data_IF_605365780452
#
_entry.id   IF_605365780452
#
_cell.length_a   1.000
_cell.length_b   1.000
_cell.length_c   1.000
_cell.angle_alpha   90.00
_cell.angle_beta   90.00
_cell.angle_gamma   90.00
#
_symmetry.space_group_name_H-M   'P 1'
#
loop_
_entity.id
_entity.type
_entity.pdbx_description
1 polymer ?
#
# COMPACT_ATOMS: atom_id res chain seq x y z
N UNK A 1 -1.28 -7.99 21.77
CA UNK A 1 0.81 -8.10 21.13
C UNK A 1 1.58 -8.35 22.01
N UNK A 2 2.04 -9.73 21.58
CA UNK A 2 3.14 -9.96 22.02
C UNK A 2 4.30 -9.07 21.93
N UNK A 3 4.97 -8.04 22.61
CA UNK A 3 5.63 -7.45 22.72
C UNK A 3 7.34 -7.48 22.87
N UNK A 4 6.97 -8.91 23.27
CA UNK A 4 8.76 -9.56 24.08
C UNK A 4 9.35 -9.73 22.45
N UNK A 5 8.63 -9.86 21.41
CA UNK A 5 9.89 -10.75 20.04
C UNK A 5 10.45 -8.82 19.50
N UNK A 6 9.77 -7.63 19.78
CA UNK A 6 10.15 -6.45 19.68
C UNK A 6 11.66 -6.31 20.27
N UNK A 7 12.55 -5.66 19.55
CA UNK A 7 13.58 -5.01 19.96
C UNK A 7 13.64 -3.62 21.10
N UNK A 8 14.21 -3.38 21.84
CA UNK A 8 13.98 -1.85 22.67
C UNK A 8 13.67 -0.71 22.03
N UNK A 9 14.67 -0.61 20.97
CA UNK A 9 14.92 0.52 19.72
C UNK A 9 13.41 0.50 18.68
N UNK A 10 13.15 -0.86 18.24
CA UNK A 10 11.79 -0.79 17.57
C UNK A 10 10.51 -0.86 18.56
N UNK A 11 10.44 -0.95 19.70
CA UNK A 11 9.52 -0.84 20.63
C UNK A 11 9.23 0.88 20.73
N UNK A 12 10.35 1.40 20.97
CA UNK A 12 11.17 3.08 21.12
C UNK A 12 10.52 3.74 19.74
N UNK A 13 10.56 3.12 18.03
CA UNK A 13 10.07 3.67 16.87
C UNK A 13 8.61 3.77 17.11
N UNK A 14 7.93 2.29 17.46
CA UNK A 14 6.66 1.90 17.61
C UNK A 14 5.85 3.11 18.51
N UNK A 15 6.03 3.16 19.48
CA UNK A 15 5.38 4.63 20.71
C UNK A 15 5.50 5.58 19.99
N UNK A 16 6.48 6.55 19.03
CA UNK A 16 6.78 7.41 18.26
C UNK A 16 5.36 7.54 17.71
N UNK A 17 5.12 6.57 16.62
CA UNK A 17 4.35 6.36 15.41
C UNK A 17 2.98 5.97 15.47
N UNK A 18 2.50 6.81 16.81
CA UNK A 18 1.36 6.85 17.39
C UNK A 18 -0.23 7.02 17.03
N UNK A 19 0.14 7.55 15.72
CA UNK A 19 -1.28 7.91 14.64
C UNK A 19 -1.02 7.89 13.36
N UNK A 20 -2.23 7.32 12.53
CA UNK A 20 -1.83 6.93 10.97
C UNK A 20 -1.23 8.02 9.98
N UNK A 21 -1.48 9.47 10.48
CA UNK A 21 -0.35 10.52 10.00
C UNK A 21 0.74 10.15 10.11
N UNK A 22 1.20 9.92 11.85
CA UNK A 22 2.60 9.75 11.91
C UNK A 22 3.45 8.93 11.17
N UNK A 23 2.79 7.35 11.13
CA UNK A 23 2.84 6.15 10.31
C UNK A 23 2.93 6.63 8.81
N UNK A 24 1.94 7.36 7.88
CA UNK A 24 1.70 8.01 6.82
C UNK A 24 3.66 8.71 6.33
N UNK A 25 3.68 9.77 7.23
CA UNK A 25 5.15 10.43 7.47
C UNK A 25 6.65 9.76 7.66
N UNK A 26 6.24 8.55 8.36
CA UNK A 26 7.76 8.26 8.47
C UNK A 26 7.90 7.27 6.96
N UNK A 27 6.51 6.29 6.53
CA UNK A 27 7.08 5.43 5.30
C UNK A 27 7.10 6.65 4.18
N UNK A 28 6.78 8.56 3.85
CA UNK A 28 7.36 8.89 3.18
C UNK A 28 8.96 9.51 3.14
N UNK A 29 9.28 9.03 4.60
CA UNK A 29 11.02 9.40 4.58
C UNK A 29 11.83 8.04 4.15
N UNK A 30 11.05 6.86 4.43
CA UNK A 30 11.68 5.83 3.99
C UNK A 30 11.93 6.09 2.55
N UNK A 31 13.26 5.74 2.06
CA UNK A 31 13.55 5.43 0.46
C UNK A 31 12.78 4.40 -0.55
N UNK A 32 12.55 4.15 -1.32
CA UNK A 32 11.35 3.34 -2.06
C UNK A 32 12.05 2.43 -2.41
N UNK A 33 11.81 1.34 -2.52
CA UNK A 33 12.46 -0.09 -2.33
C UNK A 33 12.66 -0.18 -4.17
N UNK A 34 13.45 -0.48 -5.05
CA UNK A 34 13.32 -0.50 -6.52
C UNK A 34 13.75 -1.84 -7.15
N UNK A 35 13.85 -2.87 -5.96
CA UNK A 35 14.16 -4.12 -6.34
C UNK A 35 15.44 -4.81 -7.17
N UNK A 36 16.59 -3.79 -7.13
CA UNK A 36 17.37 -3.63 -8.00
C UNK A 36 18.09 -5.10 -8.05
N UNK A 37 17.97 -5.89 -7.54
CA UNK A 37 18.78 -7.11 -7.42
C UNK A 37 17.60 -8.51 -7.15
N UNK A 38 16.36 -7.96 -7.80
CA UNK A 38 15.26 -9.09 -7.75
C UNK A 38 14.28 -8.83 -6.49
N UNK A 39 12.88 -9.31 -6.78
CA UNK A 39 11.97 -9.21 -6.45
C UNK A 39 12.03 -9.60 -5.00
N UNK A 40 11.78 -8.57 -3.85
CA UNK A 40 11.64 -8.85 -2.68
C UNK A 40 10.15 -8.46 -2.09
N UNK A 41 9.89 -9.26 -0.35
CA UNK A 41 8.65 -9.21 0.04
C UNK A 41 9.73 -9.07 1.48
N UNK A 42 10.24 -7.77 1.71
CA UNK A 42 10.74 -7.50 2.94
C UNK A 42 9.82 -7.54 4.62
N UNK A 43 9.58 -8.18 5.67
CA UNK A 43 9.32 -8.22 6.56
C UNK A 43 9.52 -6.84 7.56
N UNK A 44 8.70 -6.59 7.75
CA UNK A 44 8.60 -5.12 8.90
C UNK A 44 9.65 -4.79 10.04
N UNK A 45 10.24 -5.71 10.32
CA UNK A 45 11.76 -5.41 10.67
C UNK A 45 13.11 -5.18 10.05
N UNK A 46 12.86 -6.16 8.56
CA UNK A 46 13.73 -5.56 7.39
C UNK A 46 13.43 -4.63 7.28
N UNK A 47 12.34 -3.94 6.71
CA UNK A 47 11.89 -2.42 6.30
C UNK A 47 12.37 -1.54 7.14
N UNK A 48 12.41 -1.72 8.34
CA UNK A 48 13.41 -0.57 9.13
C UNK A 48 14.67 -0.66 9.37
N UNK A 49 15.25 -2.07 9.35
CA UNK A 49 16.68 -2.34 9.56
C UNK A 49 17.31 -1.75 8.41
N UNK A 50 16.73 -1.95 6.81
CA UNK A 50 17.31 -1.67 5.77
C UNK A 50 16.77 0.05 5.27
N UNK A 51 16.09 0.68 5.88
CA UNK A 51 15.17 1.68 5.63
C UNK A 51 15.18 1.44 4.19
N UNK A 52 14.06 0.78 3.87
CA UNK A 52 13.58 0.90 2.27
C UNK A 52 12.08 0.37 2.41
N UNK A 53 11.57 0.42 1.31
CA UNK A 53 10.15 -0.52 1.07
C UNK A 53 9.56 -0.36 -0.28
N UNK A 54 9.35 -0.69 -0.96
CA UNK A 54 7.78 -0.83 -1.86
C UNK A 54 6.73 -0.77 -1.11
N UNK A 55 5.50 -0.88 -2.29
CA UNK A 55 4.00 -0.77 -1.38
C UNK A 55 3.84 -1.63 -0.61
N UNK A 56 3.60 -2.90 -0.68
CA UNK A 56 3.39 -3.94 0.26
C UNK A 56 4.30 -4.04 1.19
N UNK A 57 5.95 -3.94 0.91
CA UNK A 57 6.49 -3.97 2.38
C UNK A 57 6.22 -2.80 3.50
N UNK A 58 5.53 -1.42 2.61
CA UNK A 58 5.32 -0.38 3.21
C UNK A 58 4.08 -0.79 3.99
N UNK A 59 3.04 -1.45 3.85
CA UNK A 59 1.91 -1.74 3.80
C UNK A 59 1.85 -2.43 5.17
N UNK A 60 2.92 -3.89 4.99
CA UNK A 60 2.77 -4.75 6.01
C UNK A 60 3.63 -3.96 7.44
N UNK A 61 4.51 -2.68 6.99
CA UNK A 61 4.81 -2.09 8.03
C UNK A 61 3.99 -1.08 8.96
N UNK A 62 3.18 -0.46 7.96
CA UNK A 62 1.97 0.26 8.64
C UNK A 62 1.00 -0.47 9.39
N UNK A 63 0.61 -2.18 8.82
CA UNK A 63 -0.22 -3.01 9.74
C UNK A 63 0.05 -2.98 10.98
N UNK A 64 1.36 -3.50 11.03
CA UNK A 64 1.89 -3.99 12.29
C UNK A 64 1.98 -2.27 13.31
N UNK A 65 2.36 -1.46 12.73
CA UNK A 65 2.38 0.20 13.65
C UNK A 65 1.08 0.02 13.96
N UNK A 66 -0.57 0.41 13.00
CA UNK A 66 -1.48 0.82 13.35
C UNK A 66 -2.11 -0.61 14.40
N UNK A 67 -1.92 -1.83 14.45
CA UNK A 67 -1.84 -2.55 15.07
C UNK A 67 -1.54 -2.61 16.42
N UNK A 68 0.03 -2.27 16.40
CA UNK A 68 0.06 -2.09 17.95
C UNK A 68 -0.05 -0.91 18.83
N UNK A 69 -0.95 0.00 18.03
CA UNK A 69 -1.77 1.14 18.61
C UNK A 69 -3.16 0.97 18.61
N UNK A 70 -3.48 -0.60 18.73
CA UNK A 70 -4.99 -1.37 19.02
C UNK A 70 -6.02 -0.80 17.69
N UNK A 71 -5.66 -0.35 16.43
CA UNK A 71 -6.25 -0.25 15.63
C UNK A 71 -7.05 -1.64 14.90
N UNK A 72 -7.82 -1.89 13.87
CA UNK A 72 -7.54 -3.28 13.71
C UNK A 72 -7.67 -2.95 11.91
N UNK A 73 -6.52 -2.83 11.47
CA UNK A 73 -6.39 -2.71 10.14
C UNK A 73 -6.25 -3.39 8.94
N UNK A 74 -6.24 -3.72 7.97
CA UNK A 74 -6.46 -4.31 6.68
C UNK A 74 -6.27 -4.22 5.61
N UNK A 75 -5.28 -5.16 4.79
CA UNK A 75 -4.90 -5.02 3.64
C UNK A 75 -5.92 -4.90 2.68
N UNK A 76 -5.38 -3.80 1.59
CA UNK A 76 -6.57 -3.61 0.61
C UNK A 76 -5.80 -3.88 -0.94
N UNK A 77 -6.04 -4.33 -1.72
CA UNK A 77 -5.20 -4.17 -2.55
C UNK A 77 -5.85 -3.49 -4.03
N UNK A 78 -5.43 -2.75 -4.68
CA UNK A 78 -6.28 -2.11 -6.11
C UNK A 78 -5.38 -2.36 -7.35
N UNK A 79 -5.94 -3.29 -7.60
CA UNK A 79 -6.01 -4.32 -9.41
C UNK A 79 -5.90 -3.25 -10.62
N UNK A 80 -4.64 -3.48 -11.19
CA UNK A 80 -4.91 -2.79 -12.50
C UNK A 80 -5.32 -3.53 -13.78
N UNK A 81 -5.10 -3.05 -14.65
CA UNK A 81 -5.23 -3.56 -15.98
C UNK A 81 -4.08 -4.44 -16.26
N UNK A 82 -4.12 -5.83 -16.61
CA UNK A 82 -2.80 -6.71 -17.06
C UNK A 82 -2.80 -5.49 -18.47
N UNK A 83 -3.14 -5.28 -19.46
CA UNK A 83 -2.83 -5.02 -21.11
C UNK A 83 -3.75 -3.37 -21.19
N UNK A 84 -2.69 -2.65 -21.54
CA UNK A 84 -1.59 -2.37 -21.31
C UNK A 84 -0.80 -2.35 -19.81
N UNK A 85 0.20 -3.17 -19.81
CA UNK A 85 0.78 -3.37 -17.95
C UNK A 85 0.79 -2.17 -17.23
N UNK A 86 0.34 -2.10 -16.22
CA UNK A 86 0.79 -1.41 -14.77
C UNK A 86 0.39 -2.48 -13.67
N UNK A 87 1.17 -1.49 -12.59
CA UNK A 87 1.55 -2.09 -11.50
C UNK A 87 0.33 -2.03 -10.35
N UNK A 88 -0.03 -2.66 -9.75
CA UNK A 88 -1.30 -3.26 -8.69
C UNK A 88 -0.72 -2.36 -7.70
N UNK A 89 -0.99 -1.81 -6.43
CA UNK A 89 -1.06 -1.34 -5.76
C UNK A 89 -1.59 -1.73 -4.11
N UNK A 90 -0.62 -1.87 -3.41
CA UNK A 90 -1.12 -2.46 -2.07
C UNK A 90 -1.23 -1.28 -0.78
N UNK A 91 -2.27 -0.95 -0.19
CA UNK A 91 -2.87 0.16 0.61
C UNK A 91 -3.28 -0.54 1.96
N UNK A 92 -2.93 -0.43 3.09
CA UNK A 92 -3.55 -0.39 4.29
C UNK A 92 -5.15 0.29 4.80
N UNK A 93 -5.63 -0.45 5.36
CA UNK A 93 -6.82 0.18 5.34
C UNK A 93 -7.04 0.73 7.03
N UNK A 94 -7.49 1.58 7.52
CA UNK A 94 -7.87 1.83 8.77
C UNK A 94 -9.19 2.54 8.86
N UNK A 95 -9.61 2.46 10.04
CA UNK A 95 -11.08 3.27 10.47
C UNK A 95 -10.62 4.00 11.90
N UNK A 96 -11.78 5.20 11.25
CA UNK A 96 -11.65 5.90 12.68
C UNK A 96 -12.41 6.73 12.58
N UNK A 97 -13.42 7.32 13.69
CA UNK A 97 -14.27 8.49 13.09
C UNK A 97 -15.76 8.02 12.68
N UNK A 98 -15.65 6.29 12.27
CA UNK A 98 -16.67 5.59 11.56
C UNK A 98 -16.67 5.70 9.47
N UNK A 99 -15.35 6.09 9.69
CA UNK A 99 -14.98 6.23 8.30
C UNK A 99 -13.87 5.46 8.39
N UNK A 100 -13.38 5.08 6.31
CA UNK A 100 -12.04 4.54 6.02
C UNK A 100 -11.59 5.34 5.46
N UNK A 101 -10.39 4.93 6.11
CA UNK A 101 -9.14 6.25 5.27
C UNK A 101 -7.65 4.44 4.86
N UNK A 102 -7.01 5.18 4.38
CA UNK A 102 -5.69 4.77 4.10
C UNK A 102 -4.26 4.40 3.75
N UNK A 103 -2.85 4.27 4.65
CA UNK A 103 -1.54 4.79 4.80
C UNK A 103 -1.20 3.27 3.67
N UNK A 104 -0.25 4.54 2.49
CA UNK A 104 0.31 3.86 1.48
C UNK A 104 1.45 4.34 1.18
N UNK A 105 2.67 3.43 0.80
CA UNK A 105 3.70 3.32 0.25
C UNK A 105 4.28 3.55 -0.97
N UNK A 106 4.26 4.97 -1.69
CA UNK A 106 4.57 5.03 -3.17
C UNK A 106 5.53 5.78 -3.61
N UNK A 107 6.75 5.85 -4.84
CA UNK A 107 7.37 6.78 -4.76
C UNK A 107 6.83 8.13 -5.69
N UNK A 108 5.51 7.77 -6.15
CA UNK A 108 4.52 8.81 -6.56
C UNK A 108 4.42 9.74 -6.00
N UNK A 109 3.90 11.17 -6.66
CA UNK A 109 3.50 12.24 -6.14
C UNK A 109 1.96 12.27 -6.07
N UNK A 110 1.51 10.90 -6.34
CA UNK A 110 0.19 10.99 -6.35
C UNK A 110 -0.32 9.22 -5.67
N UNK A 111 -1.31 8.29 -5.47
CA UNK A 111 -1.64 7.21 -4.74
C UNK A 111 -0.99 7.61 -3.42
N UNK A 112 -1.26 8.36 -2.63
CA UNK A 112 -0.84 8.59 -1.21
C UNK A 112 -2.09 8.17 -0.15
N UNK A 113 -1.44 8.91 0.97
CA UNK A 113 -2.63 8.95 2.50
C UNK A 113 -3.84 9.39 1.82
N UNK A 114 -5.03 8.48 2.50
CA UNK A 114 -6.53 9.11 2.12
C UNK A 114 -6.76 8.91 3.85
N UNK A 115 -7.69 10.31 4.02
CA UNK A 115 -8.42 10.61 5.54
C UNK A 115 -9.68 9.69 5.84
N UNK A 116 -9.19 9.55 6.58
CA UNK A 116 -10.57 8.65 7.21
C UNK A 116 -11.95 9.07 7.27
N UNK A 117 -12.33 9.76 5.68
CA UNK A 117 -13.84 10.29 5.36
C UNK A 117 -14.64 9.07 4.64
N UNK A 118 -14.04 8.47 4.30
CA UNK A 118 -14.79 7.70 3.41
C UNK A 118 -15.81 6.21 3.94
N UNK A 119 -16.92 6.35 3.72
CA UNK A 119 -17.71 5.38 4.60
C UNK A 119 -17.89 4.23 3.85
N UNK A 120 -17.68 3.72 2.46
CA UNK A 120 -17.16 2.48 2.16
C UNK A 120 -16.12 2.27 1.58
N UNK A 121 -15.27 0.67 1.47
CA UNK A 121 -13.96 0.06 0.83
C UNK A 121 -14.46 0.66 -0.59
N UNK A 122 -15.97 0.78 -1.18
CA UNK A 122 -15.59 1.00 -2.68
C UNK A 122 -15.36 2.22 -2.76
N UNK A 123 -16.02 3.60 -2.16
CA UNK A 123 -15.52 4.72 -2.03
C UNK A 123 -14.14 5.01 -1.95
N UNK A 124 -13.19 4.60 -0.94
CA UNK A 124 -12.01 4.70 -0.46
C UNK A 124 -11.04 3.69 -1.86
N UNK A 125 -11.66 2.91 -2.76
CA UNK A 125 -10.51 2.57 -3.56
C UNK A 125 -11.01 3.53 -4.75
N UNK A 126 -11.98 3.95 -5.46
CA UNK A 126 -12.36 4.73 -6.00
C UNK A 126 -11.87 6.14 -6.02
N UNK A 127 -11.64 6.70 -4.73
CA UNK A 127 -10.67 7.54 -4.13
C UNK A 127 -9.41 8.04 -5.22
N UNK A 128 -8.54 6.43 -5.56
CA UNK A 128 -7.42 6.15 -5.89
C UNK A 128 -7.40 6.16 -7.96
N UNK A 129 -8.68 6.32 -7.94
CA UNK A 129 -9.02 5.86 -9.66
C UNK A 129 -8.58 7.22 -10.38
N UNK A 130 -8.70 8.32 -10.46
CA UNK A 130 -8.32 9.22 -11.38
C UNK A 130 -6.77 9.79 -11.26
N UNK A 131 -5.75 8.87 -10.10
CA UNK A 131 -4.84 9.38 -10.08
C UNK A 131 -4.03 8.02 -10.72
N UNK A 132 -4.58 6.84 -10.94
CA UNK A 132 -4.01 5.48 -11.81
C UNK A 132 -4.28 5.61 -13.15
N UNK A 133 -3.04 5.92 -13.95
CA UNK A 133 -3.29 6.01 -15.63
C UNK A 133 -1.46 5.96 -15.29
N UNK A 134 -1.47 5.59 -17.03
CA UNK A 134 -0.34 5.21 -17.36
C UNK A 134 0.16 6.73 -17.86
N UNK A 135 1.73 6.72 -18.63
CA UNK A 135 2.43 8.23 -19.22
C UNK A 135 1.49 8.14 -20.78
N UNK A 136 0.98 7.12 -21.55
CA UNK A 136 -0.32 7.04 -22.37
C UNK A 136 -1.74 7.59 -22.00
N UNK A 137 -1.68 7.95 -20.54
CA UNK A 137 -3.15 8.25 -20.14
C UNK A 137 -4.16 7.80 -20.22
N UNK A 138 -3.98 6.59 -20.22
CA UNK A 138 -4.88 4.96 -20.75
C UNK A 138 -4.81 5.23 -19.05
N UNK A 139 -6.57 5.27 -18.27
CA UNK A 139 -6.35 4.75 -16.74
C UNK A 139 -6.83 3.28 -16.86
N UNK A 140 -6.00 2.96 -15.44
CA UNK A 140 -5.63 1.58 -15.52
C UNK A 140 -6.80 0.80 -14.63
N UNK A 141 -6.44 1.40 -13.38
CA UNK A 141 -7.74 0.93 -11.96
C UNK A 141 -8.55 0.18 -12.19
N UNK A 142 -8.96 -1.21 -12.09
CA UNK A 142 -9.93 -2.06 -12.03
C UNK A 142 -10.87 -2.60 -11.40
N UNK A 143 -10.12 -2.83 -10.01
CA UNK A 143 -10.71 -3.96 -9.62
C UNK A 143 -10.14 -3.16 -7.72
N UNK A 144 -10.65 -3.82 -7.00
CA UNK A 144 -10.24 -3.78 -5.22
C UNK A 144 -10.30 -5.08 -4.80
N UNK A 145 -9.58 -5.57 -3.88
CA UNK A 145 -9.37 -6.36 -2.98
C UNK A 145 -10.92 -6.49 -1.84
N UNK A 146 -11.27 -8.14 -1.66
CA UNK A 146 -12.01 -7.65 -0.12
C UNK A 146 -10.69 -7.33 0.83
N UNK A 147 -11.17 -6.90 1.90
CA UNK A 147 -10.37 -6.45 2.84
C UNK A 147 -9.47 -7.85 3.64
N UNK A 148 -8.38 -7.82 3.84
CA UNK A 148 -7.54 -8.70 4.36
C UNK A 148 -7.06 -8.70 5.34
N UNK A 149 -6.84 -9.32 6.54
CA UNK A 149 -5.94 -9.70 7.65
C UNK A 149 -4.16 -10.65 7.93
N UNK A 150 -4.01 -9.51 7.79
CA UNK A 150 -2.26 -10.40 7.76
C UNK A 150 -2.14 -11.03 8.47
N UNK A 151 -2.97 -11.18 9.52
CA UNK A 151 -2.57 -12.11 10.68
C UNK A 151 -3.04 -13.43 11.13
N UNK A 152 -3.75 -13.84 9.17
CA UNK A 152 -3.76 -14.98 8.47
C UNK A 152 -2.06 -15.78 8.67
N UNK A 153 -1.30 -14.97 8.06
CA UNK A 153 0.25 -15.46 8.23
C UNK A 153 1.18 -15.08 9.35
N UNK A 154 0.30 -15.03 10.34
CA UNK A 154 1.33 -15.74 11.82
C UNK A 154 2.10 -16.61 12.01
N UNK A 155 2.11 -17.72 11.43
CA UNK A 155 2.62 -19.08 11.61
C UNK A 155 4.08 -18.23 10.80
N UNK A 156 4.16 -17.51 9.35
CA UNK A 156 5.54 -17.26 8.85
C UNK A 156 6.31 -16.01 9.84
N UNK A 157 5.84 -15.98 10.77
CA UNK A 157 6.49 -14.69 11.57
C UNK A 157 6.65 -13.56 11.05
N UNK A 158 5.93 -13.38 10.22
CA UNK A 158 5.94 -11.94 9.17
C UNK A 158 6.45 -10.67 9.73
N UNK A 159 6.19 -10.28 10.69
CA UNK A 159 6.87 -9.20 11.40
C UNK A 159 7.99 -9.54 11.64
N UNK A 160 8.78 -9.81 11.88
CA UNK A 160 10.46 -10.00 12.50
C UNK A 160 10.92 -10.74 11.76
N UNK A 161 10.54 -11.65 10.48
CA UNK A 161 11.62 -12.79 9.79
C UNK A 161 12.89 -11.98 9.09
N UNK A 162 13.31 -12.91 8.52
CA UNK A 162 14.43 -12.21 7.81
C UNK A 162 14.30 -12.63 6.21
N UNK A 163 13.47 -14.24 6.58
CA UNK A 163 13.08 -14.63 5.20
C UNK A 163 12.42 -13.62 4.65
N UNK A 164 12.57 -13.85 2.95
CA UNK A 164 11.27 -13.44 2.06
C UNK A 164 9.68 -13.79 2.44
N UNK A 165 9.16 -12.71 2.05
CA UNK A 165 7.48 -12.79 2.24
C UNK A 165 6.98 -12.59 0.69
N UNK A 166 7.20 -13.47 -0.34
CA UNK A 166 6.83 -13.03 -1.42
C UNK A 166 5.30 -13.74 -1.54
N UNK A 167 5.37 -14.79 -0.93
CA UNK A 167 4.11 -15.71 -1.03
C UNK A 167 2.72 -14.89 -0.25
N UNK A 168 3.17 -13.99 0.60
CA UNK A 168 2.50 -13.32 1.01
C UNK A 168 1.76 -11.77 -0.06
N UNK A 169 2.42 -11.69 -1.20
CA UNK A 169 2.32 -11.00 -1.86
C UNK A 169 1.22 -11.66 -3.39
N UNK A 170 1.74 -13.05 -3.96
CA UNK A 170 1.01 -14.16 -4.53
C UNK A 170 -0.38 -14.40 -3.70
N UNK A 171 -0.26 -14.34 -2.85
CA UNK A 171 -2.00 -15.00 -2.16
C UNK A 171 -2.70 -13.48 -2.03
N UNK A 172 -2.05 -12.21 -1.70
CA UNK A 172 -3.48 -11.19 -2.17
C UNK A 172 -3.33 -10.79 -3.70
N UNK A 173 -2.79 -11.16 -4.61
CA UNK A 173 -3.02 -11.28 -5.78
C UNK A 173 -5.01 -12.27 -6.25
N UNK A 174 -4.87 -13.68 -5.59
CA UNK A 174 -5.32 -14.48 -5.67
C UNK A 174 -7.15 -14.13 -4.86
N UNK A 175 -6.90 -13.43 -3.79
CA UNK A 175 -8.22 -12.91 -3.41
C UNK A 175 -9.29 -12.31 -3.90
N UNK A 176 -10.60 -12.57 -3.44
CA UNK A 176 -11.68 -12.12 -3.91
C UNK A 176 -11.08 -10.54 -4.62
N UNK A 177 -11.47 -10.32 -5.67
CA UNK A 177 -11.81 -9.07 -6.15
C UNK A 177 -13.07 -8.39 -6.57
N UNK A 178 -13.09 -7.40 -6.35
CA UNK A 178 -14.28 -6.74 -6.53
C UNK A 178 -14.43 -5.34 -7.92
N UNK A 179 -14.99 -5.45 -8.79
CA UNK A 179 -15.07 -4.60 -10.42
C UNK A 179 -15.18 -3.23 -9.77
N UNK A 180 -14.62 -2.40 -10.04
CA UNK A 180 -14.63 -0.88 -10.17
C UNK A 180 -15.22 -0.22 -10.78
N UNK A 181 -15.47 -0.46 -12.10
CA UNK A 181 -16.49 -0.14 -13.40
C UNK A 181 -16.94 -1.47 -13.95
N UNK A 182 -18.05 -0.93 -14.62
CA UNK A 182 -18.71 -2.00 -15.29
C UNK A 182 -17.69 -2.08 -17.03
N UNK A 183 -18.09 -2.18 -17.74
CA UNK A 183 -17.67 -3.22 -18.94
C UNK A 183 -18.19 -1.89 -20.22
N UNK A 184 -19.04 -1.04 -19.79
CA UNK A 184 -19.77 0.30 -21.02
C UNK A 184 -18.62 1.91 -20.15
N UNK A 185 -18.43 1.38 -18.64
CA UNK A 185 -17.61 2.74 -17.81
C UNK A 185 -16.42 2.31 -18.69
N UNK A 186 -15.56 1.53 -19.05
CA UNK A 186 -14.41 1.11 -19.34
C UNK A 186 -14.04 1.66 -20.73
N UNK A 187 -15.27 1.03 -21.46
CA UNK A 187 -14.78 1.36 -22.95
C UNK A 187 -15.57 2.77 -23.14
N UNK A 188 -15.70 3.71 -22.27
CA UNK A 188 -15.86 5.09 -22.42
C UNK A 188 -15.13 6.03 -21.51
N UNK A 189 -13.75 5.25 -20.89
CA UNK A 189 -13.31 5.97 -20.25
C UNK A 189 -12.44 7.08 -21.04
N UNK A 190 -12.11 8.33 -20.50
CA UNK A 190 -11.19 9.42 -21.23
C UNK A 190 -9.60 9.17 -20.72
N UNK A 191 -8.78 8.96 -21.67
CA UNK A 191 -7.59 9.41 -21.08
C UNK A 191 -7.20 10.53 -20.27
N UNK A 192 -6.21 10.33 -19.60
CA UNK A 192 -6.14 11.87 -18.17
C UNK A 192 -5.49 13.08 -19.85
N UNK A 193 -5.57 13.87 -19.13
CA UNK A 193 -4.96 15.71 -19.62
C UNK A 193 -3.44 15.22 -19.63
N UNK A 194 -2.97 15.93 -20.73
CA UNK A 194 -1.72 16.25 -20.57
C UNK A 194 -0.68 17.04 -18.85
N UNK A 195 -1.61 17.25 -18.34
CA UNK A 195 -1.18 17.83 -16.99
C UNK A 195 -1.35 17.37 -15.99
N UNK A 196 -2.35 16.03 -15.83
CA UNK A 196 -2.50 14.84 -15.10
C UNK A 196 -1.66 13.54 -15.13
N UNK A 197 -0.56 14.41 -16.89
CA UNK A 197 0.65 12.58 -17.26
C UNK A 197 1.29 13.64 -16.48
N UNK A 198 1.68 14.72 -16.37
CA UNK A 198 2.77 15.70 -16.33
C UNK A 198 3.40 15.75 -14.89
N UNK A 199 1.54 15.75 -14.08
CA UNK A 199 2.16 15.45 -12.26
C UNK A 199 1.95 14.12 -12.13
N UNK A 200 1.69 12.85 -13.06
CA UNK A 200 1.71 11.37 -12.96
C UNK A 200 3.33 11.44 -12.78
N UNK A 201 4.09 12.09 -13.20
CA UNK A 201 5.42 11.68 -13.20
C UNK A 201 6.65 12.43 -11.80
N UNK A 202 6.05 12.66 -11.60
CA UNK A 202 6.47 13.15 -10.09
C UNK A 202 6.73 12.26 -9.58
N UNK A 203 8.10 12.02 -8.87
CA UNK A 203 8.51 10.65 -8.05
C UNK A 203 9.81 11.59 -6.80
N UNK A 204 9.04 11.14 -6.01
CA UNK A 204 10.11 11.00 -4.66
C UNK A 204 11.32 10.79 -4.54
N UNK A 205 11.91 9.55 -5.40
CA UNK A 205 13.15 8.56 -5.03
C UNK A 205 13.40 7.88 -7.10
N UNK A 206 14.75 8.32 -7.31
CA UNK A 206 15.31 8.33 -8.60
C UNK A 206 15.67 6.81 -8.24
N UNK A 207 15.50 5.62 -9.54
CA UNK A 207 16.13 4.20 -9.53
C UNK A 207 17.48 4.84 -9.86
N UNK A 208 18.90 4.44 -9.12
CA UNK A 208 20.07 4.76 -9.54
C UNK A 208 20.20 3.88 -10.66
N UNK A 209 20.70 4.87 -12.22
CA UNK A 209 20.98 4.09 -12.86
C UNK A 209 22.51 3.21 -12.94
#
# INVERSE_FOLDING_TARGET
MHTEIYTKEEIKLFRKLNTPSKIQNYLNSIPFNFEENGDTCLSPREVIKHNTAHCMEGAMLAFLLLEFHGYTPRIMDLRSVKKPYDDDHVVVVFKQFGCFGAISKTNHGVLRYREPIYKTTRELAMSYFHEYFLQTGVKTLREYSRLFDLNHFNYLNWRTTENDLTDISLYIDEIAHYPLLSPSQIKNLRLADSIEIEMGKIVEYQKKK
#
